data_IF_058160087962
#
_entry.id   IF_058160087962
#
_cell.length_a   1.000
_cell.length_b   1.000
_cell.length_c   1.000
_cell.angle_alpha   90.00
_cell.angle_beta   90.00
_cell.angle_gamma   90.00
#
_symmetry.space_group_name_H-M   'P 1'
#
loop_
_entity.id
_entity.type
_entity.pdbx_description
1 polymer ?
#
# COMPACT_ATOMS: atom_id res chain seq x y z
N UNK A 1 25.24 -36.08 -8.70
CA UNK A 1 23.76 -35.87 -9.47
C UNK A 1 23.09 -35.23 -8.49
N UNK A 2 22.23 -35.68 -7.73
CA UNK A 2 21.64 -35.14 -6.67
C UNK A 2 21.64 -33.69 -6.31
N UNK A 3 22.90 -33.68 -5.56
CA UNK A 3 23.34 -31.85 -5.05
C UNK A 3 22.96 -30.84 -6.15
N UNK A 4 23.63 -31.70 -7.84
CA UNK A 4 23.29 -30.50 -8.88
C UNK A 4 22.16 -30.40 -9.14
N UNK A 5 21.12 -31.46 -9.02
CA UNK A 5 19.47 -31.71 -9.28
C UNK A 5 19.20 -30.86 -8.19
N UNK A 6 19.44 -30.55 -6.80
CA UNK A 6 18.48 -29.71 -5.72
C UNK A 6 19.02 -28.62 -6.10
N UNK A 7 20.42 -27.95 -6.19
CA UNK A 7 20.60 -26.71 -6.43
C UNK A 7 20.01 -26.00 -7.78
N UNK A 8 19.88 -26.71 -9.07
CA UNK A 8 19.46 -26.06 -10.09
C UNK A 8 18.07 -26.22 -9.99
N UNK A 9 17.02 -26.87 -9.08
CA UNK A 9 15.92 -26.26 -8.58
C UNK A 9 15.55 -25.06 -7.60
N UNK A 10 16.35 -25.22 -6.69
CA UNK A 10 16.68 -24.30 -5.95
C UNK A 10 16.83 -22.46 -6.49
N UNK A 11 17.53 -23.07 -7.85
CA UNK A 11 18.09 -21.70 -8.37
C UNK A 11 16.93 -21.10 -9.46
N UNK A 12 16.48 -22.03 -9.99
CA UNK A 12 15.13 -21.54 -10.63
C UNK A 12 13.93 -21.67 -9.77
N UNK A 13 13.96 -21.81 -8.70
CA UNK A 13 12.60 -21.40 -7.40
C UNK A 13 13.22 -20.12 -6.78
N UNK A 14 14.14 -19.67 -7.04
CA UNK A 14 14.73 -18.34 -6.89
C UNK A 14 14.59 -17.16 -7.68
N UNK A 15 14.50 -17.78 -9.15
CA UNK A 15 14.18 -16.57 -9.95
C UNK A 15 12.79 -16.61 -10.28
N UNK A 16 11.98 -17.73 -9.91
CA UNK A 16 10.44 -17.28 -10.07
C UNK A 16 9.99 -16.42 -8.83
N UNK A 17 10.38 -16.35 -7.96
CA UNK A 17 9.83 -15.29 -6.78
C UNK A 17 10.22 -13.87 -7.20
N UNK A 18 10.91 -13.67 -8.29
CA UNK A 18 10.94 -12.47 -8.76
C UNK A 18 10.32 -11.84 -9.46
N UNK A 19 9.17 -12.76 -9.75
CA UNK A 19 7.85 -12.37 -11.24
C UNK A 19 6.97 -12.02 -10.00
N UNK A 20 6.47 -11.94 -8.76
CA UNK A 20 5.68 -11.62 -8.03
C UNK A 20 6.26 -9.71 -7.92
N UNK A 21 5.65 -9.36 -8.68
CA UNK A 21 5.47 -7.81 -8.64
C UNK A 21 4.33 -7.29 -7.79
N UNK A 22 4.98 -6.51 -6.89
CA UNK A 22 3.45 -5.99 -5.77
C UNK A 22 2.82 -5.03 -6.73
N UNK A 23 1.07 -4.74 -7.00
CA UNK A 23 0.80 -3.90 -7.83
C UNK A 23 1.04 -2.87 -7.24
N UNK A 24 1.19 -1.07 -7.59
CA UNK A 24 0.85 -0.07 -7.39
C UNK A 24 -0.43 0.19 -6.35
N UNK A 25 0.17 0.45 -5.54
CA UNK A 25 -0.99 0.88 -3.79
C UNK A 25 -1.09 2.50 -4.47
N UNK A 26 -2.52 2.27 -4.35
CA UNK A 26 -3.20 4.21 -4.32
C UNK A 26 -2.45 4.53 -2.72
N UNK A 27 -2.75 5.28 -2.60
CA UNK A 27 -2.27 6.10 -0.85
C UNK A 27 -3.03 7.51 -0.79
N UNK A 28 -3.81 6.81 0.41
CA UNK A 28 -4.87 8.03 1.19
C UNK A 28 -4.56 8.24 2.51
N UNK A 29 -3.73 9.74 2.20
CA UNK A 29 -3.65 10.50 3.69
C UNK A 29 -4.91 11.07 4.48
N UNK A 30 -4.96 10.45 5.95
CA UNK A 30 -6.03 10.89 6.82
C UNK A 30 -5.50 11.58 7.88
N UNK A 31 -6.10 13.03 7.72
CA UNK A 31 -6.34 14.15 9.30
C UNK A 31 -7.22 14.02 9.98
N UNK A 32 -7.26 13.53 11.34
CA UNK A 32 -8.51 13.68 11.89
C UNK A 32 -8.10 14.57 12.95
N UNK A 33 -9.10 15.69 13.33
CA UNK A 33 -8.65 16.48 14.42
C UNK A 33 -10.19 16.35 15.03
N UNK A 34 -10.29 16.62 16.75
CA UNK A 34 -10.95 16.65 17.68
C UNK A 34 -11.89 17.60 17.26
N UNK A 35 -13.28 17.95 17.31
CA UNK A 35 -14.14 19.04 17.62
C UNK A 35 -14.76 18.77 19.01
N UNK A 36 -14.60 19.94 19.77
CA UNK A 36 -15.22 20.03 20.93
C UNK A 36 -15.76 21.39 21.23
N UNK A 37 -16.77 21.24 21.90
CA UNK A 37 -17.45 22.36 22.27
C UNK A 37 -17.62 22.47 23.71
N UNK A 38 -16.85 23.51 24.32
CA UNK A 38 -16.90 23.12 25.75
C UNK A 38 -16.22 22.09 26.38
N UNK A 39 -16.53 21.25 27.18
CA UNK A 39 -15.93 20.35 27.89
C UNK A 39 -16.25 19.34 27.31
N UNK A 40 -17.63 19.19 26.43
CA UNK A 40 -17.66 18.25 25.55
C UNK A 40 -17.48 17.74 24.43
N UNK A 41 -16.84 16.66 23.42
CA UNK A 41 -16.50 16.30 22.48
C UNK A 41 -17.64 16.25 21.50
N UNK A 42 -18.12 17.12 20.64
CA UNK A 42 -18.62 17.31 19.64
C UNK A 42 -18.57 16.57 18.25
N UNK A 43 -17.40 16.37 18.13
CA UNK A 43 -17.16 15.65 16.82
C UNK A 43 -15.84 15.00 16.13
N UNK A 44 -15.41 14.90 14.98
CA UNK A 44 -14.64 14.44 14.70
C UNK A 44 -14.40 15.04 13.13
N UNK A 45 -13.46 16.17 13.02
CA UNK A 45 -13.28 16.93 11.55
C UNK A 45 -12.43 15.97 10.99
N UNK A 46 -12.96 15.48 9.58
CA UNK A 46 -11.64 14.48 8.63
C UNK A 46 -11.43 15.46 7.73
N UNK A 47 -9.97 15.36 7.01
CA UNK A 47 -9.77 15.62 5.72
C UNK A 47 -8.49 14.46 5.25
N UNK A 48 -9.43 14.31 4.10
CA UNK A 48 -8.49 12.89 3.71
C UNK A 48 -7.68 13.99 2.28
N UNK A 49 -6.25 13.00 1.44
CA UNK A 49 -5.66 13.56 0.57
C UNK A 49 -5.06 12.84 -0.43
N UNK A 50 -5.45 12.08 -1.58
CA UNK A 50 -5.38 11.43 -2.50
C UNK A 50 -3.64 11.20 -3.01
N UNK A 51 -2.96 10.50 -3.31
CA UNK A 51 -1.58 10.46 -4.24
C UNK A 51 -1.75 11.04 -5.42
N UNK A 52 -1.13 11.53 -6.02
CA UNK A 52 -0.99 12.14 -7.48
C UNK A 52 -1.39 10.85 -8.92
N UNK A 53 -1.28 9.78 -8.57
CA UNK A 53 -1.93 8.63 -9.66
C UNK A 53 -3.04 8.74 -9.58
N UNK A 54 -3.56 8.67 -8.40
CA UNK A 54 -4.91 8.46 -8.07
C UNK A 54 -5.99 9.54 -8.20
N UNK A 55 -5.26 10.62 -7.75
CA UNK A 55 -6.15 11.97 -7.75
C UNK A 55 -6.34 12.30 -9.77
N UNK A 56 -4.76 12.16 -10.49
CA UNK A 56 -5.57 12.08 -11.60
C UNK A 56 -6.23 11.06 -12.28
N UNK A 57 -6.39 9.92 -12.10
CA UNK A 57 -7.45 9.22 -12.07
C UNK A 57 -8.81 9.57 -12.39
N UNK A 58 -9.30 10.19 -11.39
CA UNK A 58 -10.46 10.81 -10.94
C UNK A 58 -11.06 11.80 -11.57
N UNK A 59 -9.87 13.00 -12.05
CA UNK A 59 -10.08 13.96 -12.99
C UNK A 59 -10.31 14.48 -14.57
N UNK A 60 -10.03 12.89 -14.78
CA UNK A 60 -10.51 12.22 -16.04
C UNK A 60 -11.78 12.22 -16.57
#
# INVERSE_FOLDING_TARGET
MQIVKQSAVALFLAVFTCAAGAHPHSFISLKTELVTDGTQLSGLKMRWTMDEITSADLLY
#
